data_IF_345180598231
#
_entry.id   IF_345180598231
#
_cell.length_a   1.000
_cell.length_b   1.000
_cell.length_c   1.000
_cell.angle_alpha   90.00
_cell.angle_beta   90.00
_cell.angle_gamma   90.00
#
_symmetry.space_group_name_H-M   'P 1'
#
loop_
_entity.id
_entity.type
_entity.pdbx_description
1 polymer ?
#
# COMPACT_ATOMS: atom_id res chain seq x y z
N UNK A 1 -2.63 4.96 1.02
CA UNK A 1 -2.99 3.79 1.40
C UNK A 1 -1.64 2.90 0.25
N UNK A 2 -1.89 1.22 0.70
CA UNK A 2 -1.35 0.82 -0.10
C UNK A 2 -1.88 -0.82 -0.42
N UNK A 3 -1.59 -1.36 -1.45
CA UNK A 3 -1.98 -2.51 -2.18
C UNK A 3 -1.17 -3.68 -3.13
N UNK A 4 -1.26 -4.94 -2.69
CA UNK A 4 -0.05 -5.88 -3.53
C UNK A 4 -0.44 -5.71 -4.94
N UNK A 5 0.33 -6.31 -5.84
CA UNK A 5 0.46 -6.02 -7.35
C UNK A 5 -0.47 -7.44 -7.52
N UNK A 6 -0.40 -8.28 -6.99
CA UNK A 6 -1.31 -9.39 -6.80
C UNK A 6 -2.59 -10.15 -6.13
N UNK A 7 -3.10 -8.56 -5.46
CA UNK A 7 -4.56 -8.71 -4.84
C UNK A 7 -5.68 -8.57 -5.69
N UNK A 8 -6.49 -9.39 -4.72
CA UNK A 8 -7.55 -9.85 -5.74
C UNK A 8 -8.55 -8.71 -5.64
N UNK A 9 -9.49 -8.93 -7.02
CA UNK A 9 -10.22 -7.62 -7.34
C UNK A 9 -10.89 -7.44 -6.51
N UNK A 10 -11.59 -8.16 -5.53
CA UNK A 10 -12.65 -7.77 -4.48
C UNK A 10 -11.87 -6.76 -3.47
N UNK A 11 -10.52 -7.42 -3.09
CA UNK A 11 -9.21 -6.56 -2.73
C UNK A 11 -9.43 -5.25 -3.39
N UNK A 12 -9.48 -4.90 -4.61
CA UNK A 12 -9.17 -3.65 -5.29
C UNK A 12 -10.01 -2.69 -5.23
N UNK A 13 -11.68 -3.37 -5.40
CA UNK A 13 -12.79 -2.35 -5.20
C UNK A 13 -12.16 -2.14 -3.60
N UNK A 14 -11.99 -2.93 -2.61
CA UNK A 14 -12.68 -2.40 -1.07
C UNK A 14 -11.88 -0.82 -1.02
N UNK A 15 -10.44 -1.25 -1.48
CA UNK A 15 -9.48 -0.12 -1.80
C UNK A 15 -9.87 1.03 -2.57
N UNK A 16 -10.30 0.76 -3.57
CA UNK A 16 -11.00 2.31 -4.04
C UNK A 16 -11.93 2.52 -3.39
N UNK A 17 -13.29 1.88 -2.32
CA UNK A 17 -13.97 2.74 -1.47
C UNK A 17 -13.44 3.16 -0.41
N UNK A 18 -12.21 2.95 0.28
CA UNK A 18 -11.69 3.39 1.40
C UNK A 18 -11.07 5.01 0.83
N UNK A 19 -10.49 4.65 -0.53
CA UNK A 19 -9.30 5.74 -1.09
C UNK A 19 -10.72 6.98 -1.35
N UNK A 20 -12.21 6.66 -1.68
CA UNK A 20 -13.00 7.78 -2.13
C UNK A 20 -13.16 8.27 -0.46
N UNK A 21 -13.42 7.55 0.51
CA UNK A 21 -13.91 8.14 1.68
C UNK A 21 -12.87 8.98 2.40
N UNK A 22 -11.22 8.41 2.31
CA UNK A 22 -10.28 8.75 3.23
C UNK A 22 -9.30 9.76 2.37
N UNK A 23 -9.47 9.89 1.04
CA UNK A 23 -8.72 10.19 -0.03
C UNK A 23 -6.71 9.95 0.24
N UNK A 24 -6.15 10.77 0.07
CA UNK A 24 -4.70 10.76 -0.05
C UNK A 24 -4.02 9.20 -1.15
N UNK A 25 -3.01 9.12 -1.15
CA UNK A 25 -2.36 8.39 -2.22
C UNK A 25 -2.28 6.76 -2.39
N UNK A 26 -2.56 5.94 -3.51
CA UNK A 26 -2.70 4.90 -3.34
C UNK A 26 -1.08 4.44 -4.07
N UNK A 27 -0.41 3.62 -3.54
CA UNK A 27 0.81 2.84 -3.93
C UNK A 27 0.14 1.78 -4.09
N UNK A 28 1.05 1.00 -5.03
CA UNK A 28 0.77 -0.25 -5.46
C UNK A 28 2.73 -1.05 -5.32
N UNK A 29 2.75 -1.67 -4.16
CA UNK A 29 3.78 -2.71 -3.85
C UNK A 29 3.65 -3.81 -4.74
N UNK A 30 4.92 -3.82 -5.43
CA UNK A 30 5.52 -5.22 -6.61
C UNK A 30 5.62 -6.46 -5.77
N UNK A 31 5.58 -7.28 -5.86
CA UNK A 31 5.67 -8.74 -5.44
C UNK A 31 6.38 -9.06 -4.22
N UNK A 32 5.38 -8.20 -3.30
CA UNK A 32 5.07 -8.62 -1.63
C UNK A 32 3.95 -9.05 -0.95
N UNK A 33 3.32 -9.99 -2.03
CA UNK A 33 2.17 -10.61 -1.77
C UNK A 33 1.58 -10.12 -0.65
N UNK A 34 0.87 -10.49 -0.04
CA UNK A 34 -0.32 -10.63 1.17
C UNK A 34 0.34 -9.86 2.35
N UNK A 35 1.29 -9.10 2.47
CA UNK A 35 1.95 -8.43 3.79
C UNK A 35 2.26 -9.47 5.13
N UNK A 36 2.06 -10.93 4.69
CA UNK A 36 2.75 -11.88 5.50
C UNK A 36 4.28 -12.11 5.64
N UNK A 37 5.04 -12.05 6.95
CA UNK A 37 6.20 -12.32 6.73
C UNK A 37 7.07 -12.98 5.79
N UNK A 38 6.41 -14.00 5.35
CA UNK A 38 6.70 -14.91 4.37
C UNK A 38 6.78 -14.62 3.38
N UNK A 39 5.76 -13.76 2.82
CA UNK A 39 5.28 -12.93 1.07
C UNK A 39 5.91 -11.94 0.89
N UNK A 40 6.49 -10.78 2.12
CA UNK A 40 7.26 -9.72 1.85
C UNK A 40 8.34 -9.95 1.68
N UNK A 41 9.15 -10.95 2.18
CA UNK A 41 10.31 -11.19 2.07
C UNK A 41 11.26 -10.09 2.56
N UNK A 42 10.83 -8.93 3.22
CA UNK A 42 11.53 -8.11 4.09
C UNK A 42 10.79 -7.87 5.43
N UNK A 43 10.97 -6.87 6.49
CA UNK A 43 10.48 -6.73 7.69
C UNK A 43 10.31 -5.06 7.50
N UNK A 44 10.42 -4.68 6.44
CA UNK A 44 10.77 -2.85 6.77
C UNK A 44 10.29 -2.17 5.26
N UNK A 45 9.56 -1.35 4.59
CA UNK A 45 9.25 -0.58 3.94
C UNK A 45 9.52 0.45 3.61
N UNK A 46 10.86 1.36 3.31
CA UNK A 46 10.95 2.51 3.64
C UNK A 46 10.57 3.57 2.45
N UNK A 47 10.09 2.63 1.77
CA UNK A 47 9.44 3.31 0.17
C UNK A 47 7.87 4.16 0.78
N UNK A 48 7.73 3.67 1.85
CA UNK A 48 6.11 3.91 2.56
C UNK A 48 6.25 5.11 3.30
N UNK A 49 7.76 4.60 4.53
CA UNK A 49 7.84 5.70 4.99
C UNK A 49 8.52 7.39 4.48
N UNK A 50 9.43 7.31 3.59
CA UNK A 50 9.63 8.04 2.37
C UNK A 50 8.27 8.96 1.73
N UNK A 51 7.10 8.33 1.39
CA UNK A 51 6.21 8.52 1.34
C UNK A 51 5.36 9.84 2.17
N UNK A 52 5.59 9.30 3.59
CA UNK A 52 4.92 9.68 4.33
C UNK A 52 5.37 11.14 4.99
N UNK A 53 6.75 11.11 5.18
CA UNK A 53 7.78 12.43 5.30
C UNK A 53 8.12 13.29 3.81
N UNK A 54 6.98 13.00 2.71
CA UNK A 54 7.36 13.69 1.90
C UNK A 54 5.98 14.79 2.12
N UNK A 55 4.93 14.19 2.41
CA UNK A 55 3.31 15.06 3.13
C UNK A 55 3.94 16.33 4.53
N UNK A 56 4.93 15.54 5.15
CA UNK A 56 5.12 16.20 6.41
C UNK A 56 5.89 17.71 5.81
N UNK A 57 6.53 17.56 4.82
CA UNK A 57 7.48 18.97 4.35
C UNK A 57 6.45 20.04 3.88
N UNK A 58 5.31 19.94 3.92
CA UNK A 58 4.39 20.71 3.41
C UNK A 58 3.42 21.27 4.56
#
# INVERSE_FOLDING_TARGET
>A
MFTADDEEEEGKKSLKIYHNALGGRVIELKGRGHYTLEDMGTDKFPELLNEVLKISNI
#
